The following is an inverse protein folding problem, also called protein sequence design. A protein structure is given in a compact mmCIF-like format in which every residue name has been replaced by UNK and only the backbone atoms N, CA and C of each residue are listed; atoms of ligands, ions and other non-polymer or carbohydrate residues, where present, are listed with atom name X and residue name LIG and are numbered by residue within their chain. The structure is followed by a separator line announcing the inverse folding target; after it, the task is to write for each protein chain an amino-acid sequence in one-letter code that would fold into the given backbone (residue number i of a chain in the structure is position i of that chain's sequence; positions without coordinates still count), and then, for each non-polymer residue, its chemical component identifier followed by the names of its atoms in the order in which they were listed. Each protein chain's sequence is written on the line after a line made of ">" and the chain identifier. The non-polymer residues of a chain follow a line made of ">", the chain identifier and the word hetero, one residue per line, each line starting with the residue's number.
data_IF_017412870643
#
_entry.id   IF_017412870643
#
_cell.length_a   1.000
_cell.length_b   1.000
_cell.length_c   1.000
_cell.angle_alpha   90.00
_cell.angle_beta   90.00
_cell.angle_gamma   90.00
#
_symmetry.space_group_name_H-M   'P 1'
#
loop_
_entity.id
_entity.type
_entity.pdbx_description
1 polymer ?
#
# COMPACT_ATOMS: atom_id res chain seq x y z
N UNK A 1 6.29 7.15 -14.48
CA UNK A 1 5.72 7.74 -13.11
C UNK A 1 4.06 7.92 -13.48
N UNK A 2 3.85 8.84 -14.39
CA UNK A 2 2.38 9.27 -14.79
C UNK A 2 1.84 7.93 -15.14
N UNK A 3 2.31 6.95 -15.51
CA UNK A 3 1.51 5.98 -15.83
C UNK A 3 0.35 5.09 -14.29
N UNK A 4 1.47 4.87 -13.51
CA UNK A 4 1.25 4.36 -12.28
C UNK A 4 -0.08 5.36 -11.44
N UNK A 5 0.25 7.04 -11.33
CA UNK A 5 -0.33 7.99 -10.61
C UNK A 5 -1.74 7.45 -11.56
N UNK A 6 -1.92 7.60 -13.21
CA UNK A 6 -3.01 7.76 -13.57
C UNK A 6 -3.79 5.85 -12.75
N UNK A 7 -3.23 4.63 -12.85
CA UNK A 7 -3.82 4.04 -12.11
C UNK A 7 -4.59 3.86 -10.53
N UNK A 8 -3.51 4.67 -10.11
CA UNK A 8 -3.59 4.87 -8.58
C UNK A 8 -5.70 6.04 -8.41
N UNK A 9 -5.48 6.82 -9.78
CA UNK A 9 -6.67 7.45 -9.54
C UNK A 9 -8.21 7.09 -10.29
N UNK A 10 -7.79 5.67 -10.39
CA UNK A 10 -9.20 4.74 -11.06
C UNK A 10 -9.68 4.46 -10.03
N UNK A 11 -8.85 4.47 -8.50
CA UNK A 11 -9.88 4.03 -7.53
C UNK A 11 -10.75 5.13 -6.99
N UNK A 12 -11.62 5.28 -7.50
CA UNK A 12 -12.58 6.59 -7.32
C UNK A 12 -13.42 6.29 -6.55
N UNK A 13 -14.35 7.26 -6.00
CA UNK A 13 -15.34 7.01 -4.57
C UNK A 13 -16.75 6.37 -5.04
N UNK A 14 -17.09 6.39 -6.17
CA UNK A 14 -18.24 5.85 -6.62
C UNK A 14 -17.92 4.39 -7.31
N UNK A 15 -16.57 3.85 -7.06
CA UNK A 15 -16.85 2.35 -7.22
C UNK A 15 -17.40 1.51 -5.97
N UNK A 16 -17.84 0.54 -6.45
CA UNK A 16 -18.58 -0.64 -5.76
C UNK A 16 -17.47 -1.65 -5.30
N UNK A 17 -18.00 -2.52 -4.91
CA UNK A 17 -17.09 -4.04 -3.65
C UNK A 17 -16.14 -4.73 -5.26
N UNK A 18 -17.75 -5.25 -6.40
CA UNK A 18 -17.55 -6.03 -7.78
C UNK A 18 -16.43 -5.29 -8.04
N UNK A 19 -16.26 -4.00 -8.69
CA UNK A 19 -15.09 -3.23 -9.04
C UNK A 19 -14.12 -3.09 -8.74
N UNK A 20 -13.90 -3.04 -7.38
CA UNK A 20 -12.84 -3.04 -6.74
C UNK A 20 -11.80 -4.53 -6.43
N UNK A 21 -12.87 -5.51 -6.84
CA UNK A 21 -12.41 -7.00 -6.85
C UNK A 21 -11.90 -7.10 -8.30
N UNK A 22 -12.44 -6.64 -8.93
CA UNK A 22 -11.39 -6.44 -10.50
C UNK A 22 -10.59 -5.51 -10.80
N UNK A 23 -10.72 -4.89 -9.84
CA UNK A 23 -9.76 -3.34 -10.00
C UNK A 23 -8.19 -3.86 -9.50
N UNK A 24 -8.53 -4.21 -8.26
CA UNK A 24 -7.26 -4.21 -6.95
C UNK A 24 -6.14 -5.20 -7.36
N UNK A 25 -6.63 -6.25 -7.69
CA UNK A 25 -5.78 -7.47 -8.27
C UNK A 25 -4.79 -7.00 -9.86
N UNK A 26 -5.39 -6.73 -10.56
CA UNK A 26 -4.58 -5.82 -11.95
C UNK A 26 -4.06 -4.82 -11.55
N UNK A 27 -4.32 -3.86 -10.77
CA UNK A 27 -3.66 -2.62 -10.21
C UNK A 27 -2.55 -3.38 -9.27
N UNK A 28 -2.05 -4.30 -8.55
CA UNK A 28 -1.48 -5.23 -7.89
C UNK A 28 -0.54 -5.24 -8.48
N UNK A 29 -0.90 -6.13 -9.52
CA UNK A 29 0.16 -6.83 -10.71
C UNK A 29 0.82 -5.64 -11.58
N UNK A 30 -0.01 -4.75 -11.80
CA UNK A 30 0.70 -3.43 -12.50
C UNK A 30 1.60 -3.10 -11.87
N UNK A 31 1.58 -2.54 -10.62
CA UNK A 31 2.32 -2.02 -9.27
C UNK A 31 3.85 -2.45 -8.84
N UNK A 32 3.13 -3.88 -8.60
CA UNK A 32 4.27 -4.55 -8.04
C UNK A 32 5.39 -5.49 -9.36
N UNK A 33 4.87 -5.49 -10.54
CA UNK A 33 5.97 -6.10 -11.65
C UNK A 33 6.22 -5.29 -12.18
N UNK A 34 6.25 -3.23 -12.67
CA UNK A 34 6.50 -2.53 -12.80
C UNK A 34 7.12 -1.45 -12.13
N UNK A 35 7.43 -1.43 -10.80
CA UNK A 35 8.25 -0.60 -10.14
C UNK A 35 8.29 -0.91 -9.39
N UNK A 36 10.15 -0.38 -8.45
CA UNK A 36 10.28 -0.50 -7.50
C UNK A 36 10.25 0.89 -6.14
N UNK A 37 10.86 0.99 -5.18
CA UNK A 37 11.03 1.71 -4.34
C UNK A 37 12.76 2.15 -4.09
N UNK A 38 12.84 3.55 -4.41
CA UNK A 38 14.29 3.85 -4.51
C UNK A 38 14.13 4.48 -2.90
N UNK A 39 14.75 4.07 -1.77
CA UNK A 39 14.76 4.43 -0.29
C UNK A 39 16.33 5.19 -0.10
N UNK A 40 16.82 4.86 1.13
CA UNK A 40 17.43 5.68 1.64
C UNK A 40 19.32 4.72 0.77
N UNK A 41 20.15 5.74 0.84
CA UNK A 41 21.32 5.34 0.31
C UNK A 41 20.81 4.70 -0.85
N UNK A 42 20.30 5.37 -2.23
CA UNK A 42 19.90 4.63 -3.58
C UNK A 42 19.14 3.37 -3.53
N UNK A 43 19.27 2.46 -2.90
CA UNK A 43 19.11 1.13 -2.52
C UNK A 43 17.60 1.37 -3.32
N UNK A 44 17.39 -0.32 -3.56
CA UNK A 44 16.20 -0.77 -4.32
C UNK A 44 15.22 -1.10 -3.68
N UNK A 45 14.50 -1.57 -3.66
CA UNK A 45 13.54 -2.10 -2.83
C UNK A 45 12.14 -2.63 -3.35
N UNK A 46 12.35 -4.27 -4.13
CA UNK A 46 10.83 -4.92 -4.67
C UNK A 46 10.15 -4.73 -3.89
N UNK A 47 9.23 -4.64 -4.61
CA UNK A 47 7.49 -4.93 -3.60
C UNK A 47 7.47 -6.62 -3.96
N UNK A 48 7.22 -7.23 -2.05
CA UNK A 48 7.17 -8.43 -2.33
C UNK A 48 5.22 -8.53 -1.98
N UNK A 49 4.39 -8.10 -0.95
CA UNK A 49 3.28 -7.85 -0.52
C UNK A 49 2.18 -6.72 -0.28
N UNK A 50 1.66 -6.39 -0.86
CA UNK A 50 0.57 -5.38 0.01
C UNK A 50 -0.99 -5.79 -0.01
N UNK A 51 -1.58 -4.61 0.95
CA UNK A 51 -2.83 -4.68 0.89
C UNK A 51 -3.04 -3.33 0.33
N UNK A 52 -4.76 -3.65 0.23
CA UNK A 52 -5.61 -2.49 -0.39
C UNK A 52 -6.44 -2.51 0.69
N UNK A 53 -6.89 -0.86 1.03
CA UNK A 53 -7.84 -0.49 1.73
C UNK A 53 -8.74 1.28 1.27
N UNK A 54 -10.22 0.81 1.24
CA UNK A 54 -10.71 1.57 0.64
C UNK A 54 -11.87 2.16 1.40
N UNK A 55 -12.01 3.54 1.09
CA UNK A 55 -13.90 4.23 1.50
C UNK A 55 -14.08 5.10 0.61
N UNK A 56 -14.97 4.66 0.43
CA UNK A 56 -16.04 6.26 -0.62
C UNK A 56 -17.88 5.50 -0.50
N UNK A 57 -18.81 6.30 -1.67
CA UNK A 57 -19.90 6.96 -1.13
C UNK A 57 -20.18 4.81 -1.39
N UNK A 58 -19.72 3.89 -2.19
CA UNK A 58 -20.70 2.48 -2.58
C UNK A 58 -20.20 1.38 -1.77
N UNK A 59 -18.93 1.63 -1.05
CA UNK A 59 -18.47 0.98 -0.10
C UNK A 59 -17.23 1.90 1.08
N UNK A 60 -17.29 1.31 2.11
CA UNK A 60 -16.98 1.69 3.22
C UNK A 60 -15.98 0.74 4.46
N UNK A 61 -14.45 0.74 4.23
CA UNK A 61 -13.78 -0.15 4.85
C UNK A 61 -13.63 0.45 6.33
N UNK A 62 -14.29 2.14 6.75
CA UNK A 62 -14.17 2.57 7.69
C UNK A 62 -14.68 1.67 8.77
N UNK A 63 -15.57 0.83 8.79
CA UNK A 63 -16.68 0.11 9.38
C UNK A 63 -16.15 -0.75 10.11
N UNK A 64 -15.89 -1.26 11.37
CA UNK A 64 -16.02 -2.67 11.91
C UNK A 64 -17.19 -2.35 13.24
N UNK A 65 -18.16 -3.49 13.60
CA UNK A 65 -18.80 -3.21 14.32
C UNK A 65 -18.54 -2.79 16.20
N UNK A 66 -17.15 -2.65 15.99
CA UNK A 66 -17.06 -1.74 17.52
C UNK A 66 -16.18 -0.64 17.13
N UNK A 67 -16.14 0.21 18.03
CA UNK A 67 -15.39 1.67 17.88
C UNK A 67 -13.98 1.61 18.30
N UNK A 68 -13.29 0.96 18.19
CA UNK A 68 -11.92 0.68 18.30
C UNK A 68 -11.11 -0.20 17.49
N UNK A 69 -11.92 -0.36 15.66
CA UNK A 69 -10.84 -0.91 14.73
C UNK A 69 -11.41 -0.55 13.77
N UNK A 70 -11.18 0.54 13.05
CA UNK A 70 -11.11 1.44 12.05
C UNK A 70 -10.44 0.61 11.13
N UNK A 71 -10.92 0.40 10.05
CA UNK A 71 -9.54 -0.54 9.35
C UNK A 71 -8.84 0.13 8.30
N UNK A 72 -9.64 1.42 7.62
CA UNK A 72 -8.83 2.86 6.77
C UNK A 72 -9.02 3.78 7.49
N UNK A 73 -7.94 4.71 7.16
CA UNK A 73 -8.21 6.20 8.26
C UNK A 73 -8.75 7.24 7.07
N UNK A 74 -9.62 8.15 7.65
CA UNK A 74 -10.38 9.59 7.22
C UNK A 74 -8.78 10.28 6.75
N UNK A 75 -8.60 10.89 5.90
CA UNK A 75 -7.28 11.06 5.48
C UNK A 75 -7.69 12.32 4.64
N UNK A 76 -7.06 13.33 4.21
CA UNK A 76 -6.59 14.33 3.33
C UNK A 76 -5.06 14.39 2.08
N UNK A 77 -4.96 13.51 1.06
CA UNK A 77 -4.05 12.73 0.57
C UNK A 77 -4.45 12.98 -1.01
N UNK A 78 -3.29 13.31 -1.98
CA UNK A 78 -3.41 13.09 -3.10
C UNK A 78 -2.77 11.22 -3.75
N UNK A 79 -3.33 11.21 -4.93
CA UNK A 79 -3.28 10.32 -5.12
C UNK A 79 -1.30 9.53 -5.28
N UNK A 80 -0.78 8.72 -5.20
CA UNK A 80 0.89 8.53 -4.92
C UNK A 80 1.42 9.16 -4.30
N UNK A 81 1.13 9.63 -2.63
CA UNK A 81 1.68 10.34 -1.84
C UNK A 81 1.72 8.91 -1.17
N UNK A 82 3.28 9.35 -0.42
CA UNK A 82 2.98 8.68 0.92
C UNK A 82 2.12 9.15 2.19
N UNK A 83 1.44 7.98 2.68
CA UNK A 83 1.14 7.97 4.21
C UNK A 83 1.30 7.93 5.56
N UNK A 84 2.44 7.76 5.96
CA UNK A 84 2.69 6.98 7.04
C UNK A 84 2.04 7.19 8.55
N UNK A 85 1.83 5.89 9.13
CA UNK A 85 0.88 5.95 10.26
C UNK A 85 1.76 4.54 11.40
N UNK A 86 1.15 4.59 12.14
CA UNK A 86 2.11 4.15 13.38
C UNK A 86 1.78 1.81 13.12
N UNK A 87 1.41 1.97 11.77
CA UNK A 87 1.28 0.53 11.30
C UNK A 87 1.71 0.13 9.58
N UNK A 88 2.58 1.47 9.43
CA UNK A 88 3.54 1.36 8.45
C UNK A 88 3.26 2.63 7.46
N UNK A 89 3.45 2.14 6.05
CA UNK A 89 3.20 3.27 4.93
C UNK A 89 1.81 2.91 4.25
N UNK A 90 1.24 4.10 3.41
CA UNK A 90 -0.04 2.97 2.44
C UNK A 90 1.12 4.42 1.47
N UNK A 91 0.66 3.98 -0.01
CA UNK A 91 0.28 4.13 -1.06
C UNK A 91 -0.99 4.79 -1.53
N UNK A 92 -1.04 6.65 -1.24
CA UNK A 92 -2.45 6.92 -1.27
C UNK A 92 -3.09 6.39 -2.65
N UNK A 93 -4.38 6.52 -2.39
CA UNK A 93 -5.36 7.02 -3.24
C UNK A 93 -5.58 8.47 -3.15
N UNK A 94 -6.25 9.21 -4.39
CA UNK A 94 -7.18 10.17 -3.78
C UNK A 94 -8.17 10.05 -2.84
N UNK A 95 -7.81 11.15 -1.49
CA UNK A 95 -8.72 11.14 -0.69
C UNK A 95 -9.10 12.30 0.44
N UNK A 96 -10.45 12.40 0.13
CA UNK A 96 -10.50 13.84 1.00
C UNK A 96 -11.54 13.30 2.49
N UNK A 97 -11.39 13.39 3.17
CA UNK A 97 -12.20 13.26 4.71
C UNK A 97 -13.45 14.30 4.76
N UNK A 98 -13.50 15.49 4.20
CA UNK A 98 -14.90 16.29 4.04
C UNK A 98 -15.85 15.46 3.10
N UNK A 99 -15.14 15.06 1.98
CA UNK A 99 -15.91 14.29 1.03
C UNK A 99 -16.22 12.77 1.35
N UNK A 100 -15.41 12.25 2.25
CA UNK A 100 -15.56 10.46 3.30
C UNK A 100 -15.58 9.70 2.07
N UNK A 101 -13.75 10.09 1.07
CA UNK A 101 -13.51 9.10 0.50
C UNK A 101 -11.96 9.20 1.07
N UNK A 102 -11.42 7.85 0.57
CA UNK A 102 -10.23 7.85 0.46
C UNK A 102 -9.22 5.97 0.56
N UNK A 103 -8.18 6.11 1.01
CA UNK A 103 -7.43 4.92 1.33
C UNK A 103 -5.90 4.76 0.55
N UNK A 104 -5.83 3.74 0.49
CA UNK A 104 -4.01 3.29 -0.17
C UNK A 104 -3.67 1.76 -0.13
N UNK A 105 -2.43 2.12 -0.39
CA UNK A 105 -2.24 0.28 -0.72
C UNK A 105 -0.89 0.49 0.57
N UNK A 106 -0.96 -0.43 1.12
CA UNK A 106 -0.42 -0.56 2.65
C UNK A 106 0.62 -1.63 1.91
N UNK A 107 2.02 -0.72 1.92
CA UNK A 107 3.49 -1.84 1.77
C UNK A 107 3.34 -2.92 2.81
N UNK A 108 3.98 -4.15 2.72
CA UNK A 108 4.10 -5.26 3.67
C UNK A 108 5.32 -5.90 4.04
N UNK A 109 6.07 -6.34 2.69
CA UNK A 109 6.79 -6.96 2.23
C UNK A 109 7.76 -6.51 0.79
N UNK A 110 9.10 -6.02 1.40
CA UNK A 110 9.97 -5.72 0.35
C UNK A 110 11.18 -6.39 0.27
N UNK A 111 12.01 -6.87 -0.34
CA UNK A 111 13.18 -7.32 -0.80
C UNK A 111 14.20 -6.21 -1.76
N UNK A 112 15.58 -6.57 -1.15
CA UNK A 112 16.74 -5.76 -1.85
C UNK A 112 16.93 -5.87 -2.93
N UNK A 113 17.92 -5.51 -3.57
CA UNK A 113 18.47 -6.09 -4.52
C UNK A 113 19.60 -7.32 -3.99
N UNK A 114 20.14 -7.33 -2.73
CA UNK A 114 20.82 -8.33 -2.18
C UNK A 114 20.17 -9.30 -1.99
N UNK A 115 18.41 -9.96 -2.56
CA UNK A 115 17.83 -10.52 -1.68
C UNK A 115 17.80 -10.32 0.06
N UNK A 116 17.36 -9.48 0.63
CA UNK A 116 16.97 -9.53 1.90
C UNK A 116 16.08 -9.08 2.40
N UNK A 117 15.00 -9.75 2.91
CA UNK A 117 13.60 -9.61 3.13
C UNK A 117 13.11 -8.99 4.01
N UNK A 118 12.17 -8.06 4.17
CA UNK A 118 11.89 -7.03 5.18
C UNK A 118 10.48 -6.85 5.15
N UNK A 119 9.78 -7.78 6.09
CA UNK A 119 8.52 -8.77 6.12
C UNK A 119 8.18 -8.10 7.46
N UNK A 120 7.12 -6.98 6.80
CA UNK A 120 6.08 -6.15 8.33
C UNK A 120 5.98 -4.70 7.37
N UNK A 121 4.81 -4.26 7.54
CA UNK A 121 4.92 -3.11 7.22
C UNK A 121 5.91 -1.83 8.15
N UNK A 122 5.95 -1.98 9.14
CA UNK A 122 6.78 -1.25 10.21
C UNK A 122 8.43 -1.56 9.53
N UNK A 123 8.72 -2.54 9.07
CA UNK A 123 9.65 -3.05 9.06
C UNK A 123 10.07 -2.44 7.47
N UNK A 124 9.26 -2.51 7.10
CA UNK A 124 9.74 -1.66 5.31
C UNK A 124 9.32 -0.16 5.49
N UNK A 125 8.78 0.34 6.44
CA UNK A 125 9.20 2.09 6.50
C UNK A 125 10.56 2.05 7.24
N UNK A 126 11.45 1.14 8.57
CA UNK A 126 12.55 1.21 8.76
C UNK A 126 13.50 1.30 8.07
N UNK A 127 13.39 0.51 7.13
CA UNK A 127 14.28 0.13 5.80
C UNK A 127 14.69 0.90 4.85
N UNK A 128 12.75 1.70 4.39
CA UNK A 128 13.32 2.28 3.14
C UNK A 128 13.59 3.99 3.61
N UNK A 129 13.13 4.89 4.66
CA UNK A 129 13.52 5.48 5.41
C UNK A 129 15.08 6.04 5.63
N UNK A 130 15.49 6.77 5.81
CA UNK A 130 16.40 7.26 6.53
C UNK A 130 16.27 7.44 8.12
N UNK A 131 16.98 6.97 9.09
CA UNK A 131 16.77 6.49 10.48
C UNK A 131 16.60 7.72 11.21
N UNK A 132 18.04 8.67 10.78
CA UNK A 132 17.72 9.90 11.47
C UNK A 132 17.64 11.27 10.44
N UNK A 133 17.09 11.92 10.62
CA UNK A 133 17.18 13.14 9.74
C UNK A 133 17.64 14.59 10.89
N UNK A 134 17.71 15.62 10.27
CA UNK A 134 18.14 16.99 10.80
C UNK A 134 17.42 17.33 11.15
N UNK A 135 16.66 18.02 12.58
CA UNK A 135 16.13 18.92 12.87
C UNK A 135 15.50 20.19 12.04
N UNK A 136 16.46 20.57 11.50
CA UNK A 136 16.55 22.16 10.90
C UNK A 136 17.19 22.11 9.36
N UNK A 137 17.36 21.37 8.61
CA UNK A 137 17.97 21.28 7.25
C UNK A 137 17.23 19.86 6.89
N UNK A 138 17.23 19.85 5.59
CA UNK A 138 16.75 18.46 5.16
C UNK A 138 18.10 17.97 4.62
N UNK A 139 18.23 16.81 5.46
CA UNK A 139 19.18 16.03 5.05
C UNK A 139 18.96 14.50 4.59
N UNK A 140 17.34 14.08 4.38
CA UNK A 140 17.33 12.84 3.54
C UNK A 140 15.73 13.11 2.44
N UNK A 141 16.18 13.00 0.96
CA UNK A 141 15.00 12.89 0.42
C UNK A 141 13.47 11.55 0.72
N UNK A 142 12.11 11.69 0.72
CA UNK A 142 11.76 10.75 0.84
C UNK A 142 11.99 9.81 -0.05
N UNK A 143 11.58 8.34 -0.01
CA UNK A 143 11.74 7.26 -1.11
C UNK A 143 10.81 7.49 -2.20
N UNK A 144 11.36 7.10 -3.10
CA UNK A 144 10.60 7.83 -4.38
C UNK A 144 10.11 6.34 -5.37
N UNK A 145 8.96 6.07 -5.71
CA UNK A 145 8.95 5.00 -6.31
C UNK A 145 9.75 5.11 -8.23
N UNK A 146 9.88 4.50 -8.69
CA UNK A 146 11.24 4.81 -10.23
C UNK A 146 10.70 3.27 -10.59
N UNK A 147 10.55 3.29 -12.05
CA UNK A 147 10.23 2.26 -13.09
C UNK A 147 11.17 1.25 -12.91
N UNK A 148 11.01 0.23 -12.61
CA UNK A 148 12.04 -1.10 -12.69
C UNK A 148 11.13 -2.56 -12.96
N UNK A 149 11.20 -3.39 -13.91
CA UNK A 149 10.42 -4.03 -14.49
C UNK A 149 11.02 -5.40 -14.47
N UNK A 150 9.82 -6.08 -13.33
CA UNK A 150 10.20 -7.63 -12.97
C UNK A 150 8.93 -8.39 -13.33
N UNK A 151 9.19 -9.97 -13.67
CA UNK A 151 8.43 -10.47 -14.14
C UNK A 151 7.93 -11.18 -13.04
N UNK A 152 7.00 -11.28 -12.56
CA UNK A 152 5.76 -11.68 -11.64
C UNK A 152 4.85 -13.09 -11.85
N UNK A 153 4.54 -13.47 -10.93
CA UNK A 153 3.33 -13.92 -10.64
C UNK A 153 2.51 -13.65 -9.71
N UNK A 154 1.62 -13.82 -9.23
CA UNK A 154 0.69 -13.37 -8.01
C UNK A 154 0.12 -14.48 -7.24
N UNK A 155 0.26 -15.32 -6.23
CA UNK A 155 -0.35 -16.15 -5.76
C UNK A 155 -1.87 -15.49 -5.55
N UNK A 156 -2.51 -16.82 -5.31
CA UNK A 156 -3.83 -16.20 -5.24
C UNK A 156 -4.41 -15.32 -4.08
N UNK A 157 -5.21 -14.68 -4.15
CA UNK A 157 -5.69 -13.60 -3.19
C UNK A 157 -6.21 -13.84 -1.65
N UNK A 158 -5.41 -13.07 -0.92
CA UNK A 158 -6.08 -13.58 0.88
C UNK A 158 -6.61 -12.51 1.62
N UNK A 159 -6.87 -13.29 2.76
CA UNK A 159 -7.33 -12.31 3.50
C UNK A 159 -6.89 -11.19 4.22
N UNK A 160 -6.51 -9.34 4.19
CA UNK A 160 -5.86 -8.92 4.76
C UNK A 160 -5.51 -9.30 6.43
N UNK A 161 -3.90 -9.33 6.88
CA UNK A 161 -3.57 -9.18 8.21
C UNK A 161 -3.92 -8.55 9.15
N UNK A 162 -4.28 -8.73 10.78
CA UNK A 162 -5.07 -8.48 11.43
C UNK A 162 -5.92 -7.66 11.63
N UNK A 163 -7.21 -7.81 10.15
CA UNK A 163 -8.21 -7.39 9.84
C UNK A 163 -9.50 -8.09 10.11
N UNK A 164 -8.70 -9.95 9.50
CA UNK A 164 -9.34 -10.64 9.80
C UNK A 164 -10.52 -11.51 10.70
N UNK A 165 -9.92 -10.68 12.08
CA UNK A 165 -11.23 -11.23 13.02
C UNK A 165 -12.55 -10.64 13.26
N UNK A 166 -12.19 -9.04 13.24
CA UNK A 166 -13.27 -8.06 12.85
C UNK A 166 -13.28 -7.47 11.54
N UNK A 167 -12.84 -7.69 10.32
CA UNK A 167 -13.59 -7.60 9.38
C UNK A 167 -14.36 -8.40 8.72
N UNK A 168 -15.52 -6.82 8.91
CA UNK A 168 -17.00 -7.87 8.23
C UNK A 168 -17.56 -8.10 6.66
N UNK A 169 -16.13 -7.72 5.98
CA UNK A 169 -15.94 -8.07 4.34
C UNK A 169 -15.51 -8.76 4.70
N UNK A 170 -14.13 -9.42 5.05
CA UNK A 170 -13.32 -10.69 4.78
C UNK A 170 -13.03 -10.55 3.27
N UNK A 171 -12.82 -9.66 3.01
CA UNK A 171 -11.68 -9.16 1.91
C UNK A 171 -10.59 -9.96 1.05
N UNK A 172 -10.52 -10.58 0.15
CA UNK A 172 -9.27 -11.19 -0.07
C UNK A 172 -8.53 -10.32 -0.96
N UNK A 173 -7.99 -9.03 -0.16
CA UNK A 173 -7.63 -7.66 -0.97
C UNK A 173 -5.80 -7.70 -0.84
N UNK A 174 -5.07 -8.91 0.13
CA UNK A 174 -4.05 -8.74 -0.20
C UNK A 174 -3.32 -9.82 -0.71
N UNK A 175 -2.20 -9.09 -1.61
CA UNK A 175 -1.56 -9.66 -2.61
C UNK A 175 -0.06 -9.94 -2.53
N UNK A 176 0.47 -11.26 -2.70
CA UNK A 176 1.46 -11.63 -2.61
C UNK A 176 2.46 -11.70 -3.83
N UNK A 177 3.68 -11.29 -4.17
CA UNK A 177 4.20 -12.24 -5.07
C UNK A 177 4.77 -14.09 -5.03
N UNK A 178 4.42 -14.77 -5.92
CA UNK A 178 4.50 -15.93 -5.95
C UNK A 178 5.65 -16.52 -5.27
N UNK A 179 6.07 -17.13 -3.90
CA UNK A 179 7.57 -17.95 -3.83
C UNK A 179 8.10 -17.11 -2.61
N UNK A 180 7.71 -15.48 -2.45
CA UNK A 180 8.19 -14.36 -1.85
C UNK A 180 7.83 -14.41 -0.49
N UNK A 181 8.36 -13.84 0.36
CA UNK A 181 8.56 -14.15 2.26
C UNK A 181 7.32 -13.31 2.54
N UNK A 182 6.12 -13.71 3.25
CA UNK A 182 5.40 -12.92 3.66
C UNK A 182 5.41 -12.43 5.03
N UNK A 183 5.04 -11.59 5.35
CA UNK A 183 4.20 -10.75 7.12
C UNK A 183 3.67 -12.39 7.14
N UNK A 184 4.13 -12.38 8.73
CA UNK A 184 3.40 -13.15 9.50
C UNK A 184 2.31 -12.32 10.18
#
# INVERSE_FOLDING_TARGET
>A
MEKLKKRLTEVDKFLNETELDVLFPDLAKFFMGNYCIKGKKDKKYYINEIEFYFFGDNYDDLRTSKKESTVTYPRNAKAGCWYIHNYGVDLTFDSNKKEKFGGGILIRSVEDNCGNVFDGPVKCVNEMWEEAVCAFEETAPNPVIIPEKRIIELDEPTLRIAVGKYDSHKKLWRFTVKGKKVSK
#
